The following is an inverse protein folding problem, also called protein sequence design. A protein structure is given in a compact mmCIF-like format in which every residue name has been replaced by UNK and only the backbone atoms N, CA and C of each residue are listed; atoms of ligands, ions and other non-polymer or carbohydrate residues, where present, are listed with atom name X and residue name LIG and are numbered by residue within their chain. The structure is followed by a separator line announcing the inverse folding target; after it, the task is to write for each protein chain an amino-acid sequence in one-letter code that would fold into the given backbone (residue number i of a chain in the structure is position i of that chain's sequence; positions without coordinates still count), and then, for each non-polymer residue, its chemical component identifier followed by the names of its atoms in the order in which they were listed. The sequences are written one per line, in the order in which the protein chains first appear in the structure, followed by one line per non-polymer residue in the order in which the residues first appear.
data_IF_934933417110
#
_entry.id   IF_934933417110
#
_cell.length_a   1.000
_cell.length_b   1.000
_cell.length_c   1.000
_cell.angle_alpha   90.00
_cell.angle_beta   90.00
_cell.angle_gamma   90.00
#
_symmetry.space_group_name_H-M   'P 1'
#
loop_
_entity.id
_entity.type
_entity.pdbx_description
1 polymer ?
#
# COMPACT_ATOMS: atom_id res chain seq x y z
N UNK A 1 9.92 11.32 -14.84
CA UNK A 1 9.05 11.07 -15.49
C UNK A 1 7.67 12.20 -14.78
N UNK A 2 7.70 13.16 -15.60
CA UNK A 2 6.77 14.63 -15.28
C UNK A 2 5.29 13.66 -14.87
N UNK A 3 4.24 14.19 -13.53
CA UNK A 3 3.28 13.32 -13.53
C UNK A 3 2.08 13.87 -14.25
N UNK A 4 2.18 14.95 -15.06
CA UNK A 4 1.29 14.83 -16.34
C UNK A 4 1.28 13.79 -17.51
N UNK A 5 2.30 12.98 -17.46
CA UNK A 5 2.30 11.91 -18.95
C UNK A 5 2.34 10.78 -18.02
N UNK A 6 1.99 10.54 -16.66
CA UNK A 6 1.67 9.43 -16.39
C UNK A 6 0.23 9.15 -16.50
N UNK A 7 -0.04 7.88 -17.43
CA UNK A 7 -1.23 7.49 -17.58
C UNK A 7 -2.15 7.13 -16.08
N UNK A 8 -3.24 7.17 -15.81
CA UNK A 8 -4.06 6.52 -14.76
C UNK A 8 -3.67 4.98 -14.34
N UNK A 9 -3.13 4.56 -13.27
CA UNK A 9 -2.85 3.14 -13.28
C UNK A 9 -3.24 2.67 -12.04
N UNK A 10 -3.48 1.40 -11.98
CA UNK A 10 -3.85 0.71 -10.14
C UNK A 10 -2.82 1.25 -8.98
N UNK A 11 -3.60 1.69 -8.28
CA UNK A 11 -2.54 1.74 -6.79
C UNK A 11 -2.44 -0.02 -5.86
N UNK A 12 -1.26 -0.47 -5.40
CA UNK A 12 -1.37 -1.44 -4.59
C UNK A 12 -1.27 -1.16 -3.20
N UNK A 13 -1.83 -1.33 -2.47
CA UNK A 13 -2.08 -0.99 -1.28
C UNK A 13 -1.79 -2.58 -0.06
N UNK A 14 -1.14 -2.46 0.67
CA UNK A 14 -0.70 -3.79 1.39
C UNK A 14 0.01 -5.00 0.72
N UNK A 15 0.34 -6.09 1.57
CA UNK A 15 1.16 -7.73 1.18
C UNK A 15 0.38 -8.11 0.01
N UNK A 16 0.52 -8.62 -1.20
CA UNK A 16 -0.26 -9.37 -2.06
C UNK A 16 0.01 -11.17 -1.73
N UNK A 17 -0.68 -11.88 -1.62
CA UNK A 17 -0.36 -13.31 -1.51
C UNK A 17 -0.08 -13.40 -2.92
N UNK A 18 0.90 -14.70 -2.91
CA UNK A 18 1.02 -15.09 -4.79
C UNK A 18 0.14 -15.43 -5.47
N UNK A 19 -0.86 -16.12 -4.90
CA UNK A 19 -2.70 -15.98 -5.96
C UNK A 19 -2.70 -14.19 -5.90
N UNK A 20 -2.71 -13.30 -5.47
CA UNK A 20 -2.67 -11.88 -5.76
C UNK A 20 -1.89 -11.28 -6.19
N UNK A 21 -0.69 -11.63 -6.56
CA UNK A 21 0.48 -11.57 -7.38
C UNK A 21 -0.23 -12.06 -9.03
N UNK A 22 -0.51 -12.87 -8.80
CA UNK A 22 -0.98 -13.74 -10.32
C UNK A 22 -2.03 -12.73 -11.07
N UNK A 23 -2.85 -12.44 -10.09
CA UNK A 23 -4.09 -11.09 -10.81
C UNK A 23 -3.46 -10.07 -11.06
N UNK A 24 -2.19 -9.47 -10.61
CA UNK A 24 -1.55 -8.58 -10.56
C UNK A 24 -1.09 -8.31 -12.16
N UNK A 25 -1.03 -9.49 -13.11
CA UNK A 25 -0.36 -9.57 -14.22
C UNK A 25 -0.87 -9.04 -15.09
N UNK A 26 -2.24 -8.80 -15.32
CA UNK A 26 -2.64 -8.00 -16.65
C UNK A 26 -2.37 -6.60 -16.43
N UNK A 27 -1.51 -5.87 -16.27
CA UNK A 27 -1.22 -4.21 -15.43
C UNK A 27 0.34 -4.59 -16.16
N UNK A 28 0.50 -3.45 -17.05
CA UNK A 28 2.06 -3.57 -17.14
C UNK A 28 2.75 -2.55 -16.07
N UNK A 29 2.20 -1.68 -15.49
CA UNK A 29 2.58 -0.94 -14.27
C UNK A 29 1.98 -0.44 -13.35
N UNK A 30 1.82 -0.63 -12.17
CA UNK A 30 0.82 -0.27 -11.18
C UNK A 30 2.11 0.93 -9.84
N UNK A 31 1.62 1.94 -9.73
CA UNK A 31 1.32 2.18 -8.20
C UNK A 31 1.93 1.60 -7.05
N UNK A 32 3.07 1.92 -6.30
CA UNK A 32 3.24 1.08 -5.18
C UNK A 32 4.16 2.18 -4.13
N UNK A 33 3.15 2.18 -3.43
CA UNK A 33 3.79 3.70 -2.08
C UNK A 33 4.77 2.49 -0.84
N UNK A 34 5.55 3.54 -0.45
CA UNK A 34 6.27 3.22 0.51
C UNK A 34 5.51 2.43 1.90
N UNK A 35 4.51 2.28 2.44
CA UNK A 35 3.74 1.68 3.39
C UNK A 35 4.77 1.99 4.72
N UNK A 36 4.54 3.16 4.89
CA UNK A 36 6.02 3.12 6.35
C UNK A 36 5.02 2.41 7.26
N UNK A 37 5.55 2.28 8.57
CA UNK A 37 6.98 2.28 9.38
C UNK A 37 7.83 1.71 8.25
N UNK A 38 7.83 0.45 7.77
CA UNK A 38 8.70 -0.67 7.26
C UNK A 38 8.92 -0.92 6.28
N UNK A 39 8.58 0.17 5.15
CA UNK A 39 8.78 0.42 3.88
C UNK A 39 8.40 -0.90 3.19
N UNK A 40 7.53 -1.11 3.89
CA UNK A 40 6.63 -2.63 2.66
C UNK A 40 6.60 -3.05 1.56
N UNK A 41 6.44 -1.41 0.91
CA UNK A 41 6.22 -1.01 -0.74
C UNK A 41 7.78 -1.58 -1.13
N UNK A 42 8.74 -1.50 -0.63
CA UNK A 42 10.08 -1.76 -1.60
C UNK A 42 10.22 -3.36 -1.32
N UNK A 43 9.66 -4.10 -0.61
CA UNK A 43 10.24 -5.53 -0.69
C UNK A 43 8.72 -5.83 -1.67
N UNK A 44 7.46 -5.46 -1.48
CA UNK A 44 6.44 -5.86 -2.72
C UNK A 44 6.85 -5.31 -4.26
N UNK A 45 7.64 -4.07 -4.26
CA UNK A 45 8.03 -3.81 -5.92
C UNK A 45 9.18 -4.63 -6.37
N UNK A 46 10.18 -5.43 -5.24
CA UNK A 46 10.91 -6.70 -5.62
C UNK A 46 10.15 -7.88 -6.07
N UNK A 47 9.07 -8.26 -5.85
CA UNK A 47 8.16 -9.19 -5.95
C UNK A 47 7.59 -9.29 -7.39
N UNK A 48 7.11 -8.06 -7.49
CA UNK A 48 6.32 -7.46 -8.93
C UNK A 48 7.48 -7.68 -9.86
N UNK A 49 8.69 -7.10 -9.67
CA UNK A 49 9.73 -6.94 -10.74
C UNK A 49 9.88 -8.89 -11.16
N UNK A 50 10.16 -9.42 -9.94
CA UNK A 50 10.08 -11.00 -10.43
C UNK A 50 8.79 -11.83 -11.33
N UNK A 51 7.66 -11.06 -11.26
CA UNK A 51 6.02 -11.80 -11.68
C UNK A 51 6.01 -10.38 -13.02
N UNK A 52 7.54 -9.94 -13.37
CA UNK A 52 7.38 -9.03 -15.06
C UNK A 52 6.22 -7.51 -14.74
N UNK A 53 5.48 -7.14 -13.61
CA UNK A 53 5.24 -6.10 -13.30
C UNK A 53 6.00 -5.15 -13.29
N UNK A 54 5.62 -3.91 -13.74
CA UNK A 54 6.79 -2.72 -13.50
C UNK A 54 6.34 -1.92 -12.57
N UNK A 55 6.65 -1.77 -11.35
CA UNK A 55 6.65 -0.78 -9.93
C UNK A 55 6.63 0.80 -10.16
N UNK A 56 5.90 1.55 -10.06
CA UNK A 56 6.27 2.95 -9.55
C UNK A 56 6.25 3.46 -8.14
N UNK A 57 7.48 3.35 -7.74
CA UNK A 57 7.58 3.92 -6.44
C UNK A 57 6.69 5.34 -6.12
N UNK A 58 6.16 5.31 -5.21
CA UNK A 58 6.06 6.82 -4.65
C UNK A 58 6.24 6.72 -3.48
N UNK A 59 5.72 7.50 -2.31
CA UNK A 59 5.67 8.24 -0.81
C UNK A 59 4.15 8.26 -0.93
N UNK A 60 3.89 7.67 0.67
CA UNK A 60 2.63 7.67 0.67
C UNK A 60 1.29 8.84 1.05
N UNK A 61 2.38 10.29 1.47
CA UNK A 61 2.11 11.08 1.11
C UNK A 61 1.42 11.79 -0.62
N UNK A 62 2.09 10.93 -1.31
CA UNK A 62 2.11 11.64 -2.43
C UNK A 62 0.53 11.09 -3.54
N UNK A 63 0.04 10.37 -2.41
CA UNK A 63 -1.30 9.64 -2.48
C UNK A 63 -2.31 10.49 -2.88
N UNK A 64 -2.66 11.63 -2.01
CA UNK A 64 -3.29 12.41 -2.19
C UNK A 64 -3.55 13.27 -3.14
N UNK A 65 -2.18 13.53 -3.75
CA UNK A 65 -2.34 14.33 -5.23
C UNK A 65 -2.51 13.33 -6.21
N UNK A 66 -1.97 12.20 -6.07
CA UNK A 66 -2.51 10.97 -7.53
C UNK A 66 -3.87 11.09 -7.40
N UNK A 67 -4.34 11.09 -6.42
CA UNK A 67 -5.89 10.95 -6.94
C UNK A 67 -6.79 12.20 -7.00
N UNK A 68 -5.96 13.63 -6.28
CA UNK A 68 -6.87 14.40 -7.21
C UNK A 68 -7.10 14.85 -8.47
N UNK A 69 -5.48 14.64 -8.68
CA UNK A 69 -5.18 14.50 -10.53
C UNK A 69 -5.41 13.18 -11.59
N UNK A 70 -6.40 12.49 -10.59
CA UNK A 70 -6.88 11.28 -11.43
C UNK A 70 -6.56 10.24 -11.88
N UNK A 71 -4.90 9.92 -11.17
CA UNK A 71 -3.73 9.18 -11.57
C UNK A 71 -4.31 7.95 -11.24
N UNK A 72 -5.16 7.75 -9.96
CA UNK A 72 -5.05 6.12 -9.66
C UNK A 72 -6.72 5.98 -10.25
N UNK A 73 -6.52 4.80 -10.97
CA UNK A 73 -7.69 3.73 -11.53
C UNK A 73 -9.16 3.05 -10.79
N UNK A 74 -7.97 2.41 -10.01
CA UNK A 74 -8.67 1.45 -9.62
C UNK A 74 -7.56 1.27 -7.96
N UNK A 75 -8.08 0.85 -6.69
CA UNK A 75 -7.11 0.52 -5.36
C UNK A 75 -7.24 -0.76 -5.31
N UNK A 76 -5.96 -1.79 -5.59
CA UNK A 76 -5.95 -2.88 -5.37
C UNK A 76 -6.01 -3.01 -3.68
N UNK A 77 -6.76 -3.53 -3.21
CA UNK A 77 -6.38 -3.43 -1.07
C UNK A 77 -6.39 -4.88 -1.22
N UNK A 78 -5.61 -4.69 -0.86
CA UNK A 78 -4.55 -6.20 0.16
C UNK A 78 -4.53 -6.27 1.57
N UNK A 79 -6.36 -6.72 1.83
CA UNK A 79 -5.97 -6.65 3.36
C UNK A 79 -5.57 -8.13 4.03
N UNK A 80 -5.29 -8.13 5.51
CA UNK A 80 -4.58 -9.27 6.34
C UNK A 80 -6.08 -10.11 7.00
N UNK A 81 -7.04 -9.39 7.34
CA UNK A 81 -7.94 -10.56 7.95
C UNK A 81 -9.43 -9.63 7.48
N UNK A 82 -10.36 -10.44 7.87
CA UNK A 82 -11.54 -9.72 8.01
C UNK A 82 -12.59 -9.97 9.27
N UNK A 83 -12.80 -8.87 9.80
CA UNK A 83 -13.30 -9.23 11.50
C UNK A 83 -14.68 -9.22 11.60
N UNK A 84 -15.64 -9.20 11.99
CA UNK A 84 -17.37 -8.59 11.92
C UNK A 84 -17.79 -7.84 10.65
N UNK A 85 -17.44 -8.30 9.75
CA UNK A 85 -17.73 -7.99 8.35
C UNK A 85 -16.90 -6.65 7.94
N UNK A 86 -15.67 -6.61 8.28
CA UNK A 86 -14.83 -5.69 7.83
C UNK A 86 -13.63 -6.48 7.58
N UNK A 87 -12.76 -4.97 7.00
CA UNK A 87 -11.27 -5.40 6.46
C UNK A 87 -10.51 -4.82 7.94
N UNK A 88 -8.90 -5.18 7.93
CA UNK A 88 -7.92 -5.28 8.67
C UNK A 88 -7.17 -5.05 7.72
N UNK A 89 -6.25 -4.01 7.53
CA UNK A 89 -5.01 -3.89 6.50
C UNK A 89 -4.03 -3.35 7.61
N UNK A 90 -2.76 -3.13 6.45
CA UNK A 90 -1.46 -2.57 7.29
C UNK A 90 -2.16 -1.24 7.86
N UNK A 91 -1.03 -0.42 8.42
CA UNK A 91 -0.68 1.14 9.24
C UNK A 91 -1.28 1.67 7.55
N UNK A 92 -1.98 2.90 7.63
CA UNK A 92 -2.42 3.83 6.33
C UNK A 92 -3.89 3.16 5.58
N UNK A 93 -4.37 1.84 5.18
CA UNK A 93 -5.20 1.25 4.81
C UNK A 93 -6.11 2.12 4.96
N UNK A 94 -6.94 2.38 5.82
CA UNK A 94 -8.14 3.90 6.24
C UNK A 94 -7.73 4.75 5.40
N UNK A 95 -6.58 5.23 5.74
CA UNK A 95 -6.71 6.61 4.46
C UNK A 95 -6.75 6.60 3.28
N UNK A 96 -5.94 5.03 2.81
CA UNK A 96 -6.47 4.69 1.65
C UNK A 96 -7.15 4.48 0.62
N UNK A 97 -8.46 3.76 1.67
CA UNK A 97 -9.97 3.46 1.22
C UNK A 97 -10.41 4.87 1.68
N UNK A 98 -10.24 5.49 2.27
CA UNK A 98 -10.84 6.94 2.66
C UNK A 98 -10.83 7.92 1.34
N UNK A 99 -9.49 7.84 0.68
CA UNK A 99 -9.21 8.97 -0.52
C UNK A 99 -9.71 8.41 -1.57
N UNK A 100 -10.02 6.79 -2.14
CA UNK A 100 -10.34 5.63 -2.98
C UNK A 100 -11.99 6.61 -2.78
N UNK A 101 -12.82 6.22 -1.84
CA UNK A 101 -13.93 6.43 -1.67
C UNK A 101 -14.16 8.29 -1.72
N UNK A 102 -13.66 9.14 -1.35
CA UNK A 102 -13.86 10.51 -1.92
C UNK A 102 -13.63 11.08 -3.33
N UNK A 103 -12.94 10.66 -3.86
CA UNK A 103 -12.40 10.40 -5.48
C UNK A 103 -13.03 9.57 -6.47
N UNK A 104 -14.18 8.43 -5.52
CA UNK A 104 -15.22 7.63 -6.35
C UNK A 104 -13.91 6.35 -7.30
N UNK A 105 -12.77 6.32 -6.67
CA UNK A 105 -11.84 5.26 -7.10
C UNK A 105 -12.82 3.85 -6.54
N UNK A 106 -12.24 2.76 -7.70
CA UNK A 106 -12.95 1.77 -7.54
C UNK A 106 -12.21 0.79 -6.31
N UNK A 107 -12.04 0.35 -5.29
CA UNK A 107 -11.50 -0.49 -4.44
C UNK A 107 -11.64 -2.11 -4.71
N UNK A 108 -10.74 -3.10 -5.16
CA UNK A 108 -10.91 -4.55 -5.16
C UNK A 108 -10.01 -4.86 -4.22
N UNK A 109 -10.99 -5.09 -2.81
CA UNK A 109 -10.46 -6.07 -1.95
C UNK A 109 -9.56 -7.03 -2.04
N UNK A 110 -8.49 -7.67 -1.51
CA UNK A 110 -8.02 -9.48 -2.26
C UNK A 110 -7.32 -9.34 -1.12
N UNK A 111 -7.54 -10.99 -0.47
CA UNK A 111 -6.70 -11.47 0.71
C UNK A 111 -5.04 -11.43 -0.02
N UNK A 112 -4.54 -10.19 1.05
CA UNK A 112 -3.25 -10.34 1.01
C UNK A 112 -2.39 -11.90 2.10
N UNK A 113 -1.16 -11.13 2.18
CA UNK A 113 -0.24 -12.15 3.14
C UNK A 113 -0.03 -11.76 4.09
N UNK A 114 0.86 -12.12 5.42
CA UNK A 114 1.76 -11.51 6.17
C UNK A 114 3.19 -11.61 5.59
N UNK A 115 3.92 -10.55 6.08
CA UNK A 115 5.87 -10.88 5.72
C UNK A 115 6.00 -10.37 7.28
N UNK A 116 7.53 -11.54 7.11
CA UNK A 116 8.20 -11.60 8.37
C UNK A 116 8.62 -10.30 8.05
N UNK A 117 8.64 -9.53 9.59
CA UNK A 117 8.69 -7.45 9.49
C UNK A 117 10.24 -7.51 10.27
N UNK A 118 10.64 -8.49 9.80
CA UNK A 118 12.45 -8.59 10.77
C UNK A 118 13.15 -7.76 9.61
N UNK A 119 12.88 -6.29 10.32
CA UNK A 119 14.12 -4.77 9.05
C UNK A 119 14.70 -4.51 10.20
N UNK A 120 15.71 -4.07 10.10
CA UNK A 120 16.59 -3.38 11.06
C UNK A 120 15.89 -2.19 11.89
N UNK A 121 15.11 -0.81 10.95
CA UNK A 121 14.47 -0.36 11.28
C UNK A 121 12.67 -0.54 11.11
N UNK A 122 12.00 -0.50 12.31
CA UNK A 122 10.71 -0.99 12.88
C UNK A 122 10.20 0.52 12.81
N UNK A 123 11.07 1.69 13.44
CA UNK A 123 10.16 2.54 14.00
C UNK A 123 11.42 3.75 13.46
N UNK A 124 10.72 5.21 14.12
CA UNK A 124 11.68 6.00 13.74
C UNK A 124 13.18 6.28 14.98
N UNK A 125 13.29 5.10 16.19
CA UNK A 125 14.28 5.02 17.41
C UNK A 125 15.27 4.61 16.01
N UNK A 126 15.70 3.90 15.09
CA UNK A 126 16.47 3.88 14.23
C UNK A 126 16.62 4.20 12.69
N UNK A 127 17.66 4.62 12.41
CA UNK A 127 18.10 4.76 10.98
C UNK A 127 19.22 3.40 10.72
N UNK A 128 19.24 2.76 9.36
CA UNK A 128 20.24 1.64 9.39
C UNK A 128 21.33 0.81 10.72
N UNK A 129 20.06 0.50 11.53
CA UNK A 129 20.38 0.03 12.95
C UNK A 129 20.80 0.62 13.71
N UNK A 130 20.84 2.18 13.49
CA UNK A 130 21.90 2.49 14.19
C UNK A 130 20.75 3.39 15.25
N UNK A 131 20.88 3.82 16.56
CA UNK A 131 19.38 4.86 17.32
C UNK A 131 19.66 6.05 16.42
N UNK A 132 18.50 6.66 16.29
CA UNK A 132 18.64 7.67 15.63
C UNK A 132 17.60 8.57 17.08
N UNK A 133 16.60 8.25 17.09
CA UNK A 133 15.70 9.35 17.86
C UNK A 133 14.96 8.30 19.39
N UNK A 134 15.14 8.79 20.60
CA UNK A 134 15.03 8.15 22.17
C UNK A 134 13.45 8.10 22.31
N UNK A 135 12.61 8.93 22.20
CA UNK A 135 11.66 9.51 22.46
C UNK A 135 10.31 8.18 22.02
N UNK A 136 9.60 7.31 22.55
CA UNK A 136 8.87 6.30 22.56
C UNK A 136 7.96 6.48 21.06
N UNK A 137 8.48 6.09 19.74
CA UNK A 137 7.69 6.02 18.26
C UNK A 137 6.58 4.69 19.06
N UNK A 138 5.41 5.26 18.85
CA UNK A 138 4.21 4.61 19.29
C UNK A 138 4.34 3.37 17.91
N UNK A 139 3.90 2.15 18.37
CA UNK A 139 4.33 0.81 17.57
C UNK A 139 2.96 0.71 16.44
N UNK A 140 3.33 0.99 14.94
CA UNK A 140 2.36 1.19 13.79
C UNK A 140 1.16 -0.09 14.32
N UNK A 141 0.17 -0.07 14.30
CA UNK A 141 -0.86 -1.15 14.05
C UNK A 141 -1.91 -1.27 13.17
N UNK A 142 -2.53 -2.28 12.78
CA UNK A 142 -3.40 -2.41 11.66
C UNK A 142 -4.64 -1.66 11.85
N UNK A 143 -4.80 -1.44 10.79
CA UNK A 143 -5.87 -0.33 10.37
C UNK A 143 -7.39 -1.15 10.06
N UNK A 144 -8.18 -1.09 10.77
CA UNK A 144 -9.76 -0.96 10.59
C UNK A 144 -10.26 -0.23 9.32
N UNK A 145 -10.92 -0.93 8.54
CA UNK A 145 -11.78 -0.33 7.14
C UNK A 145 -12.58 -0.58 7.12
N UNK A 146 -13.77 0.49 7.49
CA UNK A 146 -15.37 0.02 7.66
C UNK A 146 -15.87 -0.40 5.72
N UNK A 147 -16.42 -1.12 5.98
CA UNK A 147 -16.94 -1.70 4.53
C UNK A 147 -17.64 -0.46 3.22
N UNK A 148 -18.19 0.45 4.10
CA UNK A 148 -18.33 1.08 3.98
C UNK A 148 -17.56 2.44 2.38
N UNK A 149 -16.71 2.31 2.68
CA UNK A 149 -15.54 3.00 1.86
C UNK A 149 -14.63 1.84 1.04
N UNK A 150 -15.57 0.75 0.47
CA UNK A 150 -14.97 -0.37 -0.29
C UNK A 150 -16.26 -0.80 -1.16
N UNK A 151 -17.60 -0.72 -0.78
CA UNK A 151 -18.84 -0.80 -1.73
C UNK A 151 -18.33 0.63 -2.90
#
# INVERSE_FOLDING_TARGET
MRLEKLNSLSLLWGIPSKEGLKKIKKTNSVFIPEMRPYILGLKVAERLNKEGVKPIYVTDNMLGLLFYKQKIKEVLFFYKKMENGHFWGICGSLYVCLLSHLHQVPIKALKGEEIDLRVFDQDALTIDGCLFFKNAAVEAKDEYVPMEFIK
#
